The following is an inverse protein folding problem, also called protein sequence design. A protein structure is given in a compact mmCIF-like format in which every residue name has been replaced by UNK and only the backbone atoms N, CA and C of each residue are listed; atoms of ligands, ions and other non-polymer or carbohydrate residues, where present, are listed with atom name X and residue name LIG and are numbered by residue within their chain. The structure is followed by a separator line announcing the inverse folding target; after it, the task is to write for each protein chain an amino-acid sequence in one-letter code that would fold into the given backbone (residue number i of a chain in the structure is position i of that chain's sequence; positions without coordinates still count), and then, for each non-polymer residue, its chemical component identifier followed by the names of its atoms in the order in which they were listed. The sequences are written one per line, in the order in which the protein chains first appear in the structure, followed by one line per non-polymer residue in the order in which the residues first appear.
data_IF_666429020995
#
_entry.id   IF_666429020995
#
_cell.length_a   1.000
_cell.length_b   1.000
_cell.length_c   1.000
_cell.angle_alpha   90.00
_cell.angle_beta   90.00
_cell.angle_gamma   90.00
#
_symmetry.space_group_name_H-M   'P 1'
#
loop_
_entity.id
_entity.type
_entity.pdbx_description
1 polymer ?
#
# COMPACT_ATOMS: atom_id res chain seq x y z
N UNK A 1 25.91 -9.41 -9.03
CA UNK A 1 25.70 -8.67 -7.85
C UNK A 1 24.14 -8.62 -8.20
N UNK A 2 23.13 -9.17 -7.36
CA UNK A 2 21.68 -8.58 -8.10
C UNK A 2 21.28 -7.32 -7.41
N UNK A 3 20.49 -6.57 -8.42
CA UNK A 3 20.77 -5.05 -7.63
C UNK A 3 19.13 -5.56 -6.83
N UNK A 4 19.56 -4.45 -5.53
CA UNK A 4 18.83 -4.22 -4.25
C UNK A 4 17.60 -3.34 -4.62
N UNK A 5 16.68 -4.04 -5.18
CA UNK A 5 15.19 -3.30 -5.61
C UNK A 5 14.44 -2.92 -4.41
N UNK A 6 14.05 -1.90 -4.42
CA UNK A 6 12.91 -1.58 -3.48
C UNK A 6 11.53 -1.31 -3.39
N UNK A 7 10.28 -1.67 -3.06
CA UNK A 7 9.00 -1.09 -3.22
C UNK A 7 8.53 -0.22 -2.18
N UNK A 8 8.27 0.89 -2.48
CA UNK A 8 7.18 2.17 -1.75
C UNK A 8 6.03 2.27 -1.94
N UNK A 9 5.15 2.42 -1.05
CA UNK A 9 3.93 2.45 -1.31
C UNK A 9 3.64 3.74 -0.87
N UNK A 10 3.15 5.16 -1.45
CA UNK A 10 3.24 6.14 -1.66
C UNK A 10 2.20 6.85 -1.28
N UNK A 11 1.49 8.13 -0.76
CA UNK A 11 0.17 8.82 -0.80
C UNK A 11 0.03 9.55 -2.44
N UNK A 12 -1.20 9.81 -2.37
CA UNK A 12 -1.26 10.77 -3.82
C UNK A 12 -1.74 12.16 -2.91
N UNK A 13 -0.21 13.29 -2.78
CA UNK A 13 -0.69 14.35 -2.87
C UNK A 13 -1.76 15.14 -3.95
N UNK A 14 -3.29 15.44 -3.90
CA UNK A 14 -3.96 16.43 -4.65
C UNK A 14 -3.32 17.51 -4.94
N UNK A 15 -3.10 17.66 -5.70
CA UNK A 15 -3.04 18.77 -6.27
C UNK A 15 -3.31 20.61 -6.35
N UNK A 16 -2.27 21.25 -5.54
CA UNK A 16 -2.05 22.05 -5.31
C UNK A 16 -3.70 23.67 -5.62
N UNK A 17 -3.85 23.50 -4.61
CA UNK A 17 -4.80 25.45 -4.77
C UNK A 17 -4.29 26.08 -3.68
N UNK A 18 -3.17 26.75 -4.42
CA UNK A 18 -2.39 28.18 -3.65
C UNK A 18 -3.26 29.18 -2.94
N UNK A 19 -2.92 29.83 -2.18
CA UNK A 19 -3.45 31.18 -1.31
C UNK A 19 -2.31 31.13 -0.04
N UNK A 20 -1.67 31.96 -0.22
CA UNK A 20 -0.79 32.62 0.66
C UNK A 20 -1.65 33.36 1.87
N UNK A 21 -1.60 33.19 3.03
CA UNK A 21 -1.01 34.07 3.91
C UNK A 21 -0.72 34.06 5.46
N UNK A 22 0.03 34.66 5.60
CA UNK A 22 1.22 34.33 6.90
C UNK A 22 0.26 35.00 8.16
N UNK A 23 0.95 34.55 9.34
CA UNK A 23 0.40 34.70 10.75
C UNK A 23 0.97 33.85 11.76
N UNK A 24 1.77 33.86 13.11
CA UNK A 24 2.44 33.18 13.46
C UNK A 24 1.23 32.81 14.87
N UNK A 25 1.40 30.74 15.21
CA UNK A 25 0.83 31.06 15.65
C UNK A 25 1.38 28.85 16.49
N UNK A 26 1.44 29.11 17.75
CA UNK A 26 1.38 27.52 18.58
C UNK A 26 1.00 26.57 17.53
N UNK A 27 2.05 25.76 17.25
CA UNK A 27 2.02 24.01 16.73
C UNK A 27 1.03 23.30 16.80
N UNK A 28 -0.50 23.32 16.94
CA UNK A 28 -1.13 22.59 16.93
C UNK A 28 -1.18 21.58 16.16
N UNK A 29 -1.38 20.56 15.74
CA UNK A 29 -1.67 19.57 14.98
C UNK A 29 -2.97 19.64 13.80
N UNK A 30 -2.58 20.33 12.50
CA UNK A 30 -3.22 20.56 11.79
C UNK A 30 -4.00 19.45 11.30
N UNK A 31 -5.05 19.10 11.98
CA UNK A 31 -6.44 17.97 11.57
C UNK A 31 -6.65 18.94 10.14
N UNK A 32 -6.93 17.85 9.46
CA UNK A 32 -7.06 18.24 7.87
C UNK A 32 -8.52 18.62 7.89
N UNK A 33 -9.52 19.35 7.37
CA UNK A 33 -10.46 19.89 7.58
C UNK A 33 -11.39 18.59 7.27
N UNK A 34 -11.42 17.80 6.72
CA UNK A 34 -12.06 16.38 6.28
C UNK A 34 -12.02 15.37 7.03
N UNK A 35 -11.19 15.44 8.30
CA UNK A 35 -11.27 14.29 9.53
C UNK A 35 -10.81 12.54 9.03
N UNK A 36 -10.33 12.69 7.51
CA UNK A 36 -9.68 11.45 7.16
C UNK A 36 -8.65 10.99 7.68
N UNK A 37 -8.47 10.00 8.24
CA UNK A 37 -7.21 8.92 9.11
C UNK A 37 -6.63 8.34 7.83
N UNK A 38 -5.69 9.27 7.05
CA UNK A 38 -5.10 8.61 6.22
C UNK A 38 -4.08 7.57 7.03
N UNK A 39 -3.79 6.83 6.23
CA UNK A 39 -2.59 5.71 6.91
C UNK A 39 -1.50 5.42 5.57
N UNK A 40 -0.31 5.15 5.79
CA UNK A 40 0.78 4.94 4.93
C UNK A 40 1.65 3.46 5.23
N UNK A 41 1.30 2.42 4.35
CA UNK A 41 2.16 0.98 4.85
C UNK A 41 3.48 1.18 3.94
N UNK A 42 4.82 1.63 4.27
CA UNK A 42 6.16 1.14 3.73
C UNK A 42 6.89 0.03 3.71
N UNK A 43 6.94 -0.44 2.75
CA UNK A 43 7.55 -2.00 3.17
C UNK A 43 8.41 -1.68 1.70
N UNK A 44 9.54 -2.03 1.70
CA UNK A 44 10.96 -2.00 1.04
C UNK A 44 10.90 -4.01 1.08
N UNK A 45 10.95 -4.59 -0.06
CA UNK A 45 11.70 -6.09 -0.18
C UNK A 45 12.13 -6.17 -1.68
N UNK A 46 13.90 -6.89 -1.39
CA UNK A 46 14.38 -7.58 -2.71
C UNK A 46 13.74 -8.71 -3.32
N UNK A 47 13.32 -8.05 -4.40
CA UNK A 47 12.31 -8.97 -5.69
C UNK A 47 13.16 -10.88 -5.87
N UNK A 48 14.29 -10.58 -5.36
CA UNK A 48 14.72 -11.82 -5.41
C UNK A 48 14.37 -12.38 -4.25
N UNK A 49 13.95 -12.08 -2.98
CA UNK A 49 13.43 -13.18 -2.08
C UNK A 49 11.97 -12.71 -1.90
N UNK A 50 10.75 -12.32 -3.39
CA UNK A 50 9.82 -12.56 -3.34
C UNK A 50 9.50 -13.96 -4.31
N UNK A 51 9.52 -15.26 -3.60
CA UNK A 51 9.00 -16.32 -4.32
C UNK A 51 7.58 -16.56 -4.23
N UNK A 52 7.17 -17.62 -5.17
CA UNK A 52 5.77 -18.30 -4.76
C UNK A 52 4.78 -18.53 -3.57
N UNK A 53 5.48 -18.15 -2.22
CA UNK A 53 4.99 -18.03 -1.01
C UNK A 53 4.88 -16.59 -0.43
N UNK A 54 3.62 -16.75 0.11
CA UNK A 54 3.18 -15.16 0.71
C UNK A 54 4.58 -14.96 1.73
N UNK A 55 4.65 -13.51 1.67
CA UNK A 55 5.71 -12.54 1.78
C UNK A 55 5.09 -11.26 2.87
N UNK A 56 5.25 -11.05 4.41
CA UNK A 56 4.22 -10.44 4.77
C UNK A 56 5.27 -8.73 5.42
N UNK A 57 4.55 -7.90 5.23
CA UNK A 57 5.28 -6.58 6.17
C UNK A 57 4.83 -6.47 7.44
N UNK A 58 5.43 -5.36 8.12
CA UNK A 58 5.11 -5.03 9.37
C UNK A 58 3.82 -4.91 9.34
N UNK A 59 2.92 -5.41 10.83
CA UNK A 59 1.74 -4.61 11.25
C UNK A 59 1.71 -3.46 11.29
N UNK A 60 0.56 -2.44 10.86
CA UNK A 60 -0.06 -1.18 11.04
C UNK A 60 -1.04 -1.18 12.04
N UNK A 61 -1.25 -0.21 13.05
CA UNK A 61 -2.85 -0.04 13.40
C UNK A 61 -3.59 0.63 13.26
N UNK A 62 -4.42 1.02 12.44
CA UNK A 62 -5.27 2.06 11.76
C UNK A 62 -6.62 1.70 12.09
N UNK A 63 -7.28 2.99 12.55
CA UNK A 63 -8.83 2.80 13.27
C UNK A 63 -9.43 1.43 14.01
N UNK A 64 -8.21 1.09 14.94
CA UNK A 64 -8.59 0.25 15.75
C UNK A 64 -8.49 -1.18 14.96
N UNK A 65 -8.36 -1.50 13.50
CA UNK A 65 -7.92 -2.74 13.16
C UNK A 65 -6.21 -3.00 12.08
N UNK A 66 -5.69 -3.97 13.29
CA UNK A 66 -4.51 -4.92 12.30
C UNK A 66 -4.19 -4.62 11.18
N UNK A 67 -3.60 -3.90 10.53
CA UNK A 67 -3.26 -4.24 9.02
C UNK A 67 -2.04 -4.92 8.54
N UNK A 68 -1.78 -5.42 7.66
CA UNK A 68 -0.44 -5.75 7.19
C UNK A 68 -0.80 -5.71 4.96
N UNK A 69 0.93 -5.81 5.03
CA UNK A 69 0.17 -6.16 2.96
C UNK A 69 1.20 -7.33 2.93
N UNK A 70 0.65 -8.04 1.67
CA UNK A 70 1.23 -9.07 1.28
C UNK A 70 1.43 -9.30 0.24
N UNK A 71 2.81 -10.01 -0.27
CA UNK A 71 3.14 -10.08 -1.95
C UNK A 71 3.56 -11.71 -2.27
N UNK A 72 3.36 -12.02 -3.30
CA UNK A 72 4.15 -13.04 -3.45
C UNK A 72 4.17 -13.03 -5.29
N UNK A 73 4.68 -14.08 -6.03
CA UNK A 73 4.96 -14.32 -7.64
C UNK A 73 3.71 -15.15 -7.70
N UNK A 74 2.82 -14.68 -8.41
CA UNK A 74 1.65 -15.12 -8.60
C UNK A 74 1.59 -16.24 -9.92
N UNK A 75 0.51 -17.42 -9.77
CA UNK A 75 0.86 -18.06 -10.77
C UNK A 75 0.29 -17.56 -12.51
N UNK A 76 0.04 -16.51 -12.47
CA UNK A 76 -0.26 -15.66 -13.94
C UNK A 76 0.94 -15.22 -14.31
N UNK A 77 2.37 -15.41 -13.50
CA UNK A 77 3.31 -14.50 -13.80
C UNK A 77 3.38 -13.36 -13.99
N UNK A 78 2.78 -12.63 -12.50
CA UNK A 78 3.10 -11.64 -11.97
C UNK A 78 3.51 -11.47 -10.48
N UNK A 79 2.87 -10.15 -9.97
CA UNK A 79 3.18 -9.74 -8.32
C UNK A 79 1.76 -9.65 -8.31
N UNK A 80 1.73 -10.63 -6.93
CA UNK A 80 0.48 -10.72 -6.26
C UNK A 80 0.57 -9.01 -5.38
N UNK A 81 -0.15 -8.50 -5.40
CA UNK A 81 -0.61 -7.42 -4.23
C UNK A 81 -1.94 -7.86 -3.52
N UNK A 82 -1.40 -7.61 -2.04
CA UNK A 82 -2.77 -8.10 -0.82
C UNK A 82 -3.12 -6.84 0.34
N UNK A 83 -4.11 -5.86 0.43
CA UNK A 83 -4.03 -5.96 1.57
C UNK A 83 -4.63 -6.82 2.62
N UNK A 84 -4.30 -6.52 3.86
CA UNK A 84 -4.89 -7.84 4.65
C UNK A 84 -5.37 -7.03 6.17
N UNK A 85 -6.41 -7.33 6.82
CA UNK A 85 -6.87 -6.70 7.84
C UNK A 85 -6.55 -7.94 8.34
N UNK A 86 -6.19 -8.17 9.53
CA UNK A 86 -5.80 -9.06 10.64
C UNK A 86 -6.75 -9.47 11.50
N UNK A 87 -6.76 -10.66 11.70
CA UNK A 87 -7.71 -10.93 12.87
C UNK A 87 -7.91 -10.41 14.10
N UNK A 88 -8.63 -9.46 14.44
CA UNK A 88 -9.05 -8.99 15.99
C UNK A 88 -9.89 -10.23 16.42
N UNK A 89 -9.83 -10.53 17.83
CA UNK A 89 -9.89 -11.42 18.73
C UNK A 89 -12.00 -11.30 18.59
N UNK A 90 -12.49 -10.41 17.70
CA UNK A 90 -14.03 -10.32 17.76
C UNK A 90 -14.37 -10.31 16.46
N UNK A 91 -15.59 -10.96 16.26
CA UNK A 91 -16.58 -10.86 14.87
C UNK A 91 -17.08 -10.30 14.52
N UNK A 92 -17.55 -9.46 14.79
CA UNK A 92 -17.94 -8.15 15.11
C UNK A 92 -17.48 -6.76 15.10
N UNK A 93 -16.82 -6.96 13.41
CA UNK A 93 -16.12 -5.56 13.08
C UNK A 93 -16.74 -5.50 11.55
N UNK A 94 -16.48 -4.77 10.97
CA UNK A 94 -16.13 -3.83 9.52
C UNK A 94 -15.78 -2.76 9.69
N UNK A 95 -14.79 -2.89 8.50
CA UNK A 95 -13.98 -1.65 7.79
C UNK A 95 -13.82 -1.37 6.45
N UNK A 96 -14.64 0.34 6.46
CA UNK A 96 -14.48 0.57 4.68
C UNK A 96 -13.33 1.26 4.79
N UNK A 97 -12.54 0.73 3.15
CA UNK A 97 -11.20 1.28 2.82
C UNK A 97 -11.27 1.88 1.62
N UNK A 98 -10.77 2.83 1.23
CA UNK A 98 -10.45 3.75 -0.09
C UNK A 98 -8.41 3.56 0.28
N UNK A 99 -8.03 3.19 -1.42
CA UNK A 99 -6.56 3.28 -1.18
C UNK A 99 -6.31 2.96 -2.58
N UNK A 100 -4.96 2.92 -2.28
CA UNK A 100 -4.10 3.02 -3.44
C UNK A 100 -2.57 1.58 -3.40
N UNK A 101 -2.12 0.87 -4.42
CA UNK A 101 -1.15 0.38 -4.26
C UNK A 101 -0.26 0.70 -5.25
N UNK A 102 0.86 1.09 -4.79
CA UNK A 102 2.25 2.21 -5.50
C UNK A 102 2.94 0.98 -5.00
N UNK A 103 3.65 0.55 -6.68
CA UNK A 103 4.75 -0.06 -6.61
C UNK A 103 5.82 1.16 -7.15
N UNK A 104 6.74 1.50 -6.32
CA UNK A 104 7.74 1.85 -6.66
C UNK A 104 8.96 0.90 -7.13
N UNK A 105 9.61 1.45 -8.67
CA UNK A 105 10.61 0.30 -8.44
C UNK A 105 11.64 1.37 -8.84
N UNK A 106 12.76 0.98 -8.17
CA UNK A 106 14.30 1.30 -8.32
C UNK A 106 14.81 2.35 -9.36
N UNK A 107 14.69 1.63 -10.56
CA UNK A 107 15.04 1.01 -11.96
C UNK A 107 14.18 1.70 -13.04
N UNK A 108 13.04 2.16 -12.75
CA UNK A 108 12.34 2.26 -13.46
C UNK A 108 11.83 4.13 -13.45
N UNK A 109 11.37 4.79 -14.56
CA UNK A 109 10.86 6.37 -14.67
C UNK A 109 9.84 6.51 -13.96
N UNK A 110 8.74 5.27 -13.65
CA UNK A 110 7.44 5.66 -13.55
C UNK A 110 6.88 4.65 -12.36
N UNK A 111 6.27 4.87 -11.64
CA UNK A 111 5.21 4.37 -10.77
C UNK A 111 4.28 3.60 -11.29
N UNK A 112 4.06 2.12 -10.67
CA UNK A 112 2.93 1.24 -10.79
C UNK A 112 1.66 1.86 -10.02
N UNK A 113 0.33 2.17 -10.53
CA UNK A 113 -0.29 3.11 -9.34
C UNK A 113 -1.66 2.17 -9.46
N UNK A 114 -2.41 1.21 -8.32
CA UNK A 114 -3.68 0.82 -8.60
C UNK A 114 -4.20 1.25 -7.50
N UNK A 115 -5.32 2.08 -7.62
CA UNK A 115 -6.29 2.74 -7.02
C UNK A 115 -7.71 1.43 -6.37
N UNK A 116 -8.02 2.22 -5.52
CA UNK A 116 -9.44 0.75 -4.84
C UNK A 116 -10.50 1.95 -4.48
N UNK A 117 -11.63 1.42 -4.25
CA UNK A 117 -12.47 2.68 -3.22
C UNK A 117 -13.43 1.34 -2.49
N UNK A 118 -14.24 1.70 -1.89
CA UNK A 118 -14.76 1.49 -0.79
C UNK A 118 -14.72 0.00 -0.60
N UNK A 119 -13.11 -0.38 -0.25
CA UNK A 119 -13.02 -1.73 -0.03
C UNK A 119 -14.06 -2.44 1.09
N UNK A 120 -15.23 -3.32 1.60
CA UNK A 120 -15.19 -3.54 3.24
C UNK A 120 -14.52 -4.66 3.60
N UNK A 121 -13.76 -4.90 4.47
CA UNK A 121 -13.12 -5.81 5.03
C UNK A 121 -14.33 -6.28 6.45
N UNK A 122 -14.11 -7.69 6.82
CA UNK A 122 -15.15 -8.24 8.47
C UNK A 122 -13.82 -9.18 8.51
N UNK A 123 -14.91 -9.48 9.19
CA UNK A 123 -14.02 -10.95 10.10
C UNK A 123 -13.92 -12.43 8.76
N UNK A 124 -14.83 -12.03 8.10
CA UNK A 124 -15.30 -13.06 6.93
C UNK A 124 -14.31 -12.94 6.11
N UNK A 125 -13.81 -11.54 5.27
CA UNK A 125 -13.17 -10.75 4.37
C UNK A 125 -12.18 -9.99 5.12
N UNK A 126 -11.49 -11.00 5.33
CA UNK A 126 -9.86 -10.23 5.62
C UNK A 126 -8.95 -9.83 4.56
N UNK A 127 -8.96 -9.91 3.71
CA UNK A 127 -8.28 -9.97 2.27
C UNK A 127 -8.86 -9.31 0.69
N UNK A 128 -8.06 -8.09 0.64
CA UNK A 128 -8.02 -7.88 -0.82
C UNK A 128 -7.06 -7.73 -1.75
N UNK A 129 -7.08 -8.02 -3.00
CA UNK A 129 -5.76 -7.56 -3.62
C UNK A 129 -5.80 -7.46 -5.66
N UNK A 130 -4.83 -7.88 -5.38
CA UNK A 130 -4.69 -7.96 -6.81
C UNK A 130 -3.75 -9.40 -7.51
N UNK A 131 -3.89 -10.09 -8.05
CA UNK A 131 -3.12 -11.25 -8.83
C UNK A 131 -1.56 -10.89 -9.51
N UNK A 132 -1.86 -9.61 -9.88
CA UNK A 132 -1.10 -9.28 -11.10
C UNK A 132 -1.19 -7.47 -11.24
N UNK A 133 -0.20 -6.81 -9.76
CA UNK A 133 -0.23 -5.63 -10.51
C UNK A 133 0.81 -4.98 -11.48
N UNK A 134 1.95 -6.48 -11.52
CA UNK A 134 3.09 -6.10 -12.95
C UNK A 134 3.33 -7.18 -12.85
N UNK A 135 3.54 -7.61 -14.50
CA UNK A 135 4.50 -8.39 -15.03
C UNK A 135 5.79 -9.08 -14.13
N UNK A 136 5.86 -10.34 -14.01
CA UNK A 136 7.03 -10.88 -13.56
C UNK A 136 8.25 -10.37 -13.91
N UNK A 137 8.33 -10.65 -15.26
CA UNK A 137 9.34 -10.49 -16.42
C UNK A 137 9.70 -9.15 -16.55
N UNK A 138 8.84 -7.98 -16.51
CA UNK A 138 9.29 -6.25 -15.95
C UNK A 138 9.53 -6.30 -14.72
N UNK A 139 9.38 -6.68 -13.97
CA UNK A 139 10.06 -6.36 -12.32
C UNK A 139 11.47 -6.84 -12.47
N UNK A 140 11.56 -8.25 -12.85
CA UNK A 140 13.22 -8.30 -12.87
C UNK A 140 14.29 -7.75 -14.23
N UNK A 141 14.01 -7.52 -15.08
CA UNK A 141 14.15 -6.87 -16.17
C UNK A 141 13.30 -5.77 -16.80
N UNK A 142 13.95 -4.72 -15.96
CA UNK A 142 13.30 -3.62 -16.38
C UNK A 142 13.68 -2.57 -17.58
N UNK A 143 15.01 -3.12 -18.39
CA UNK A 143 15.14 -2.85 -19.52
C UNK A 143 14.69 -3.08 -20.85
N UNK A 144 13.67 -3.82 -20.90
CA UNK A 144 13.36 -4.31 -21.27
C UNK A 144 11.97 -3.35 -22.03
#
# INVERSE_FOLDING_TARGET
MSPNKRIKLAENEDASHSSSSSSSTHSTPRESEDGYCSNTIIWEVKVSEIGNSRKYSHKVDAQGVPWRIFIYKSAISGLGIFLMAMDNQSTMWTAEVDGEFIVICTDRTNDIKHRFTSLRFSHRNQVWGFDKVVAWDDLINPEK
#
